data_IF_514718123334
#
_entry.id   IF_514718123334
#
_cell.length_a   1.000
_cell.length_b   1.000
_cell.length_c   1.000
_cell.angle_alpha   90.00
_cell.angle_beta   90.00
_cell.angle_gamma   90.00
#
_symmetry.space_group_name_H-M   'P 1'
#
loop_
_entity.id
_entity.type
_entity.pdbx_description
1 polymer ?
#
# COMPACT_ATOMS: atom_id res chain seq x y z
N UNK A 1 14.10 18.18 -30.23
CA UNK A 1 14.98 16.88 -30.50
C UNK A 1 14.74 15.60 -29.51
N UNK A 2 13.74 14.78 -29.67
CA UNK A 2 13.73 13.51 -28.88
C UNK A 2 15.01 12.83 -28.38
N UNK A 3 14.50 12.74 -27.08
CA UNK A 3 15.43 11.38 -26.33
C UNK A 3 15.93 10.59 -26.58
N UNK A 4 17.01 9.45 -26.96
CA UNK A 4 17.09 8.01 -26.93
C UNK A 4 16.42 7.69 -25.09
N UNK A 5 15.34 6.88 -25.41
CA UNK A 5 15.01 6.66 -24.17
C UNK A 5 15.52 5.23 -23.82
N UNK A 6 15.64 4.23 -23.47
CA UNK A 6 16.07 3.07 -23.10
C UNK A 6 15.38 2.37 -22.13
N UNK A 7 15.04 0.51 -22.09
CA UNK A 7 13.97 -0.02 -21.12
C UNK A 7 14.39 0.52 -19.86
N UNK A 8 15.28 0.23 -20.00
CA UNK A 8 16.15 0.98 -18.26
C UNK A 8 15.81 2.46 -17.63
N UNK A 9 15.47 3.18 -18.89
CA UNK A 9 15.14 4.31 -17.84
C UNK A 9 13.67 4.66 -17.92
N UNK A 10 12.63 3.84 -18.35
CA UNK A 10 11.07 3.39 -18.19
C UNK A 10 11.19 2.91 -16.76
N UNK A 11 11.79 1.93 -16.69
CA UNK A 11 12.27 1.14 -15.56
C UNK A 11 12.52 1.50 -14.54
N UNK A 12 13.49 2.93 -14.46
CA UNK A 12 13.73 3.35 -13.52
C UNK A 12 12.93 4.82 -13.31
N UNK A 13 12.24 5.41 -14.31
CA UNK A 13 10.91 6.15 -14.38
C UNK A 13 9.61 5.27 -12.98
N UNK A 14 9.33 4.41 -13.71
CA UNK A 14 8.55 2.87 -12.91
C UNK A 14 9.07 3.44 -11.29
N UNK A 15 10.12 3.50 -11.16
CA UNK A 15 10.71 3.14 -9.86
C UNK A 15 10.84 4.55 -8.91
N UNK A 16 11.38 5.61 -9.81
CA UNK A 16 10.78 6.95 -9.32
C UNK A 16 9.46 7.25 -8.76
N UNK A 17 8.56 6.72 -9.58
CA UNK A 17 7.10 7.02 -9.03
C UNK A 17 7.08 6.39 -7.92
N UNK A 18 7.14 5.05 -7.93
CA UNK A 18 6.93 4.45 -6.64
C UNK A 18 7.51 5.17 -5.58
N UNK A 19 8.98 5.56 -5.75
CA UNK A 19 9.67 6.13 -4.32
C UNK A 19 8.66 7.54 -4.19
N UNK A 20 8.52 8.23 -4.99
CA UNK A 20 7.71 9.47 -5.01
C UNK A 20 5.98 9.25 -4.00
N UNK A 21 5.68 8.04 -4.34
CA UNK A 21 4.72 7.74 -3.55
C UNK A 21 4.65 7.20 -2.14
N UNK A 22 5.89 6.33 -2.67
CA UNK A 22 6.44 6.38 -0.74
C UNK A 22 7.05 7.03 0.16
N UNK A 23 7.28 7.94 -0.17
CA UNK A 23 7.97 9.35 0.48
C UNK A 23 6.88 10.06 0.34
N UNK A 24 5.39 10.22 0.28
CA UNK A 24 4.74 10.94 0.23
C UNK A 24 2.98 9.64 1.06
N UNK A 25 3.87 9.18 1.96
CA UNK A 25 2.92 8.49 3.24
C UNK A 25 2.32 7.50 1.83
N UNK A 26 2.66 6.72 0.83
CA UNK A 26 2.20 5.40 0.19
C UNK A 26 2.39 4.55 0.57
N UNK A 27 1.64 3.60 1.25
CA UNK A 27 2.61 2.42 1.60
C UNK A 27 3.17 1.64 0.96
N UNK A 28 1.91 1.07 0.01
CA UNK A 28 1.98 -0.40 -0.66
C UNK A 28 1.27 0.08 -2.28
N UNK A 29 1.94 1.72 -2.81
CA UNK A 29 1.69 2.26 -4.14
C UNK A 29 3.27 1.35 -4.88
N UNK A 30 2.99 0.83 -5.92
CA UNK A 30 4.25 0.34 -6.88
C UNK A 30 3.69 1.00 -8.38
N UNK A 31 4.68 1.32 -8.94
CA UNK A 31 4.38 1.45 -10.48
C UNK A 31 5.15 0.43 -11.43
N UNK A 32 4.82 0.03 -12.40
CA UNK A 32 4.99 -0.79 -13.09
C UNK A 32 4.97 -0.43 -14.65
N UNK A 33 5.81 -1.18 -15.73
CA UNK A 33 6.17 -0.86 -16.88
C UNK A 33 5.71 -2.34 -17.35
N UNK A 34 4.37 -2.48 -17.65
CA UNK A 34 3.63 -3.23 -18.64
C UNK A 34 4.36 -3.96 -20.06
N UNK A 35 4.64 -4.98 -20.28
CA UNK A 35 5.16 -5.08 -21.53
C UNK A 35 3.71 -4.87 -22.70
N UNK A 36 4.84 -3.56 -23.44
CA UNK A 36 3.93 -2.91 -24.68
C UNK A 36 4.92 -2.63 -25.49
N UNK A 37 3.55 -2.59 -26.85
CA UNK A 37 4.71 -2.11 -27.79
C UNK A 37 4.40 -0.21 -27.84
N UNK A 38 5.47 -0.04 -28.02
CA UNK A 38 5.66 1.76 -28.25
C UNK A 38 5.54 2.22 -29.57
N UNK A 39 4.07 2.72 -29.62
CA UNK A 39 3.27 3.22 -30.83
C UNK A 39 3.62 4.69 -30.18
N UNK A 40 3.87 5.70 -31.51
CA UNK A 40 4.12 6.97 -31.24
C UNK A 40 4.27 7.69 -29.94
N UNK A 41 5.40 7.42 -29.58
CA UNK A 41 6.31 7.51 -28.58
C UNK A 41 5.34 7.67 -27.15
N UNK A 42 4.29 6.75 -27.54
CA UNK A 42 3.84 6.28 -25.82
C UNK A 42 4.03 5.48 -25.08
N UNK A 43 4.14 5.70 -23.90
CA UNK A 43 4.27 4.76 -22.86
C UNK A 43 3.13 4.81 -21.79
N UNK A 44 2.72 3.65 -21.45
CA UNK A 44 1.91 3.53 -20.67
C UNK A 44 2.45 3.02 -19.09
N UNK A 45 2.34 3.14 -18.29
CA UNK A 45 2.82 3.64 -16.72
C UNK A 45 1.67 2.55 -15.76
N UNK A 46 1.55 1.48 -15.31
CA UNK A 46 0.62 1.13 -14.28
C UNK A 46 1.01 1.54 -12.85
N UNK A 47 0.00 2.04 -11.94
CA UNK A 47 0.48 2.62 -10.80
C UNK A 47 -0.71 1.03 -10.30
N UNK A 48 0.15 0.52 -9.53
CA UNK A 48 -1.02 -0.22 -8.29
C UNK A 48 -0.85 0.21 -6.94
N UNK A 49 -2.39 0.96 -6.54
CA UNK A 49 -2.65 1.13 -5.05
C UNK A 49 -3.00 -0.38 -4.66
N UNK A 50 -2.10 -0.75 -3.48
CA UNK A 50 -1.97 -1.79 -2.47
C UNK A 50 -3.50 -1.34 -1.68
N UNK A 51 -4.63 -2.69 -1.38
CA UNK A 51 -5.54 -2.72 -0.86
C UNK A 51 -5.72 -3.73 0.37
N UNK A 52 -6.67 -2.96 1.27
CA UNK A 52 -6.09 -3.93 2.85
C UNK A 52 -7.34 -5.26 2.40
N UNK A 53 -6.50 -6.36 2.64
CA UNK A 53 -8.06 -7.42 2.21
C UNK A 53 -8.12 -8.22 3.48
N UNK A 54 -7.48 -8.19 4.16
CA UNK A 54 -7.83 -9.06 5.52
C UNK A 54 -7.09 -7.73 6.91
N UNK A 55 -7.90 -7.89 8.02
CA UNK A 55 -7.51 -7.24 9.26
C UNK A 55 -7.29 -8.81 10.18
N UNK A 56 -6.30 -8.66 10.65
CA UNK A 56 -6.49 -9.98 11.80
C UNK A 56 -6.35 -9.06 13.28
N UNK A 57 -7.26 -9.13 14.34
CA UNK A 57 -6.76 -8.68 15.61
C UNK A 57 -6.09 -10.06 17.21
N UNK A 58 -5.60 -9.60 17.31
CA UNK A 58 -4.88 -10.31 18.48
C UNK A 58 -5.06 -9.60 19.53
N UNK A 59 -6.24 -9.78 20.31
CA UNK A 59 -6.37 -8.82 21.64
C UNK A 59 -6.42 -9.44 22.86
N UNK A 60 -5.16 -9.26 23.61
CA UNK A 60 -5.21 -9.69 25.25
C UNK A 60 -5.61 -8.85 25.96
N UNK A 61 -5.83 -7.91 25.77
CA UNK A 61 -6.68 -6.70 26.44
C UNK A 61 -7.94 -6.67 27.62
N UNK A 62 -8.11 -5.99 27.76
CA UNK A 62 -9.37 -5.82 28.91
C UNK A 62 -10.73 -5.29 27.56
N UNK A 63 -9.92 -4.27 26.60
CA UNK A 63 -10.84 -3.52 25.76
C UNK A 63 -11.67 -4.90 24.65
N UNK A 64 -12.80 -4.54 24.51
CA UNK A 64 -13.87 -5.27 23.47
C UNK A 64 -13.39 -5.41 22.63
N UNK A 65 -13.33 -6.52 21.80
CA UNK A 65 -12.48 -6.75 20.73
C UNK A 65 -13.22 -6.20 19.43
N UNK A 66 -14.81 -5.98 19.35
CA UNK A 66 -15.68 -5.55 18.59
C UNK A 66 -15.50 -3.94 18.46
N UNK A 67 -14.80 -3.31 19.78
CA UNK A 67 -14.40 -2.03 19.61
C UNK A 67 -12.85 -1.85 19.09
N UNK A 68 -12.72 -2.55 19.22
CA UNK A 68 -10.86 -2.53 18.46
C UNK A 68 -10.97 -2.89 16.86
N UNK A 69 -11.67 -3.65 16.38
CA UNK A 69 -12.33 -4.01 15.26
C UNK A 69 -12.96 -2.54 14.15
N UNK A 70 -13.91 -2.81 14.86
CA UNK A 70 -14.58 -1.17 14.43
C UNK A 70 -13.33 -0.08 14.26
N UNK A 71 -12.60 0.44 15.08
CA UNK A 71 -11.25 1.52 15.29
C UNK A 71 -10.73 1.50 13.97
N UNK A 72 -10.34 -0.15 14.19
CA UNK A 72 -8.99 -0.69 12.98
C UNK A 72 -9.78 -0.37 11.33
N UNK A 73 -10.76 -1.11 10.99
CA UNK A 73 -11.81 -1.02 10.10
C UNK A 73 -12.08 0.10 9.70
N UNK A 74 -12.30 1.45 10.33
CA UNK A 74 -12.10 2.91 10.18
C UNK A 74 -11.17 3.28 9.74
N UNK A 75 -9.97 3.28 10.43
CA UNK A 75 -8.91 3.55 9.98
C UNK A 75 -8.45 3.34 8.31
N UNK A 76 -8.83 1.88 8.52
CA UNK A 76 -7.83 1.05 7.24
C UNK A 76 -8.44 1.17 6.34
N UNK A 77 -9.78 0.56 6.40
CA UNK A 77 -10.97 0.87 4.86
C UNK A 77 -11.55 1.96 4.71
N UNK A 78 -11.17 3.04 5.76
CA UNK A 78 -11.77 4.53 5.57
C UNK A 78 -11.04 5.31 4.45
N UNK A 79 -9.57 4.90 4.04
CA UNK A 79 -9.54 5.78 2.86
C UNK A 79 -8.94 5.08 1.37
N UNK A 80 -8.81 5.67 0.13
CA UNK A 80 -8.75 4.86 -0.90
C UNK A 80 -6.93 4.53 -1.36
N UNK A 81 -6.17 4.99 -0.41
CA UNK A 81 -5.09 4.48 -0.43
C UNK A 81 -4.56 4.57 1.48
N UNK A 82 -4.09 3.22 1.34
CA UNK A 82 -3.26 2.71 2.93
C UNK A 82 -1.98 4.00 3.42
N UNK A 83 -2.35 5.00 4.08
CA UNK A 83 -1.25 5.82 4.14
C UNK A 83 -0.46 5.50 5.41
N UNK A 84 0.47 5.74 5.53
CA UNK A 84 1.28 5.19 7.06
C UNK A 84 1.13 5.55 8.32
N UNK A 85 0.81 7.29 8.01
CA UNK A 85 0.99 8.05 9.14
C UNK A 85 -0.92 7.57 9.91
N UNK A 86 -1.54 7.68 9.42
CA UNK A 86 -3.08 6.50 9.44
C UNK A 86 -2.83 5.29 10.55
N UNK A 87 -2.17 4.65 9.66
CA UNK A 87 -1.34 3.03 10.84
C UNK A 87 -0.55 3.58 11.91
N UNK A 88 0.65 4.57 12.08
CA UNK A 88 0.86 4.77 13.08
C UNK A 88 0.20 5.25 13.93
N UNK A 89 -0.64 6.29 13.31
CA UNK A 89 -1.28 7.24 14.61
C UNK A 89 -2.49 5.89 15.34
N UNK A 90 -2.81 4.83 14.53
CA UNK A 90 -3.63 3.90 15.12
C UNK A 90 -3.03 3.50 16.05
N UNK A 91 -1.94 2.71 15.69
CA UNK A 91 -0.73 2.00 16.92
C UNK A 91 -0.57 2.84 18.34
N UNK A 92 -0.60 4.26 17.84
CA UNK A 92 -0.08 5.26 19.16
C UNK A 92 -1.09 5.45 20.00
N UNK A 93 -2.74 5.58 19.36
CA UNK A 93 -3.68 5.57 19.79
C UNK A 93 -4.28 3.99 20.63
N UNK A 94 -4.05 3.33 20.14
CA UNK A 94 -4.07 1.78 20.68
C UNK A 94 -3.19 1.57 22.45
N UNK A 95 -1.72 2.29 21.97
CA UNK A 95 -1.02 1.91 22.98
C UNK A 95 -1.15 3.36 24.71
N UNK A 96 -1.94 4.60 23.96
CA UNK A 96 -2.09 5.45 25.05
C UNK A 96 -3.18 4.73 25.58
N UNK A 97 -4.28 3.12 25.69
CA UNK A 97 -4.90 2.51 26.44
C UNK A 97 -3.74 1.95 27.69
N UNK A 98 -4.52 1.92 28.81
CA UNK A 98 -4.07 1.43 29.88
C UNK A 98 -4.06 -0.23 29.27
N UNK A 99 -2.78 -1.22 29.84
CA UNK A 99 -3.22 -2.71 29.39
C UNK A 99 -2.80 -2.86 28.58
N UNK A 100 -2.89 -2.36 26.95
CA UNK A 100 -2.68 -2.66 25.97
C UNK A 100 -1.85 -2.22 25.17
N UNK A 101 -0.87 -3.24 24.45
CA UNK A 101 0.28 -3.28 23.44
C UNK A 101 0.00 -3.73 22.37
N UNK A 102 0.29 -2.78 21.37
CA UNK A 102 -0.14 -2.84 20.31
C UNK A 102 1.30 -3.16 19.21
N UNK A 103 1.03 -4.10 18.18
CA UNK A 103 2.01 -4.17 16.93
C UNK A 103 1.21 -4.40 15.79
N UNK A 104 1.89 -3.49 14.76
CA UNK A 104 1.42 -3.77 13.59
C UNK A 104 2.25 -4.18 12.42
N UNK A 105 1.60 -5.46 11.72
CA UNK A 105 2.63 -5.68 10.84
C UNK A 105 1.32 -5.78 9.80
N UNK A 106 2.77 -5.37 8.53
CA UNK A 106 1.66 -5.47 7.13
C UNK A 106 2.42 -6.04 6.38
N UNK A 107 1.94 -7.66 5.79
CA UNK A 107 2.37 -8.70 4.79
C UNK A 107 1.61 -8.65 3.35
N UNK A 108 2.61 -8.98 2.80
CA UNK A 108 2.07 -8.82 1.33
C UNK A 108 1.41 -10.00 1.36
N UNK A 109 0.40 -9.87 0.72
CA UNK A 109 -0.50 -11.04 0.20
C UNK A 109 -0.70 -11.35 -1.66
N UNK A 110 0.31 -12.38 -1.63
CA UNK A 110 0.01 -12.42 -3.03
C UNK A 110 -1.35 -13.00 -3.61
N UNK A 111 -1.92 -12.16 -4.21
CA UNK A 111 -3.29 -12.64 -5.22
C UNK A 111 -2.45 -12.72 -6.13
N UNK A 112 -2.25 -14.32 -6.31
CA UNK A 112 -2.39 -14.65 -7.95
C UNK A 112 -2.79 -14.05 -9.01
N UNK A 113 -2.17 -13.50 -10.03
CA UNK A 113 -2.81 -12.78 -11.48
C UNK A 113 -3.12 -14.35 -11.71
N UNK A 114 -4.28 -15.02 -11.83
CA UNK A 114 -4.56 -16.40 -13.15
C UNK A 114 -4.40 -15.68 -14.17
N UNK A 115 -3.32 -16.19 -14.81
CA UNK A 115 -3.39 -16.39 -16.20
C UNK A 115 -4.46 -16.49 -16.79
N UNK A 116 -5.35 -15.91 -17.59
CA UNK A 116 -6.27 -16.84 -18.47
C UNK A 116 -5.49 -16.42 -19.68
N UNK A 117 -5.25 -17.89 -19.88
CA UNK A 117 -4.87 -18.59 -21.28
C UNK A 117 -6.07 -18.45 -22.31
#
# INVERSE_FOLDING_TARGET
MGKAVSLTDLSNLANEITEFYRSHNYLVAKAILPPQEIEQGKVKILLFKGNVGEVRLQNQSALSDKFVARLANTTVNGSEFILKDELEKFALTMNDVPGVNTGLELSAVSKQARRIC
#
